data_IF_187038881748
#
_entry.id   IF_187038881748
#
_cell.length_a   1.000
_cell.length_b   1.000
_cell.length_c   1.000
_cell.angle_alpha   90.00
_cell.angle_beta   90.00
_cell.angle_gamma   90.00
#
_symmetry.space_group_name_H-M   'P 1'
#
loop_
_entity.id
_entity.type
_entity.pdbx_description
1 polymer ?
#
# COMPACT_ATOMS: atom_id res chain seq x y z
N UNK A 1 -2.37 27.43 -7.80
CA UNK A 1 -2.77 27.29 -6.48
C UNK A 1 -2.74 25.63 -6.47
N UNK A 2 -1.41 25.46 -4.94
CA UNK A 2 -0.94 24.19 -5.04
C UNK A 2 -2.15 23.08 -4.25
N UNK A 3 -2.37 21.93 -5.15
CA UNK A 3 -3.02 21.10 -4.55
C UNK A 3 -2.51 20.50 -3.10
N UNK A 4 -3.43 20.53 -2.21
CA UNK A 4 -3.21 20.45 -0.86
C UNK A 4 -2.43 19.33 -0.04
N UNK A 5 -2.36 18.54 -0.70
CA UNK A 5 -1.51 16.84 -1.01
C UNK A 5 -0.13 16.97 -0.75
N UNK A 6 0.52 18.26 -1.38
CA UNK A 6 2.22 18.27 -1.75
C UNK A 6 3.20 18.03 -0.44
N UNK A 7 2.65 17.96 0.20
CA UNK A 7 2.74 17.58 2.01
C UNK A 7 3.09 16.01 2.05
N UNK A 8 1.92 15.41 1.73
CA UNK A 8 1.96 13.74 2.40
C UNK A 8 3.18 13.00 0.93
N UNK A 9 3.57 12.03 2.39
CA UNK A 9 4.61 11.02 1.62
C UNK A 9 3.48 10.08 1.87
N UNK A 10 2.99 9.55 1.26
CA UNK A 10 2.14 8.39 0.87
C UNK A 10 2.16 7.13 0.03
N UNK A 11 2.65 5.42 0.34
CA UNK A 11 3.15 4.86 -0.76
C UNK A 11 1.72 4.19 -0.74
N UNK A 12 0.68 4.18 -1.71
CA UNK A 12 -0.52 4.27 -1.82
C UNK A 12 -0.43 2.62 -2.12
N UNK A 13 0.52 2.46 -3.24
CA UNK A 13 0.72 0.90 -3.67
C UNK A 13 1.67 -0.06 -2.92
N UNK A 14 2.14 0.27 -1.82
CA UNK A 14 2.46 -0.46 -0.73
C UNK A 14 1.06 -0.51 0.60
N UNK A 15 0.65 0.22 0.55
CA UNK A 15 -0.56 0.46 2.08
C UNK A 15 -2.22 0.36 1.70
N UNK A 16 -2.35 0.63 0.34
CA UNK A 16 -3.88 0.98 -0.15
C UNK A 16 -4.66 -0.25 -0.75
N UNK A 17 -5.12 -1.12 -0.63
CA UNK A 17 -5.66 -2.47 -0.93
C UNK A 17 -6.48 -1.95 -2.35
N UNK A 18 -7.33 -0.33 -2.07
CA UNK A 18 -7.98 0.11 -3.07
C UNK A 18 -7.48 0.52 -4.21
N UNK A 19 -6.43 1.36 -4.17
CA UNK A 19 -5.67 1.41 -4.98
C UNK A 19 -4.89 0.64 -5.65
N UNK A 20 -4.68 -0.35 -4.86
CA UNK A 20 -3.79 -1.69 -5.64
C UNK A 20 -4.69 -2.30 -6.85
N UNK A 21 -5.91 -2.36 -6.83
CA UNK A 21 -6.82 -2.80 -7.59
C UNK A 21 -6.85 -1.71 -8.70
N UNK A 22 -7.54 -0.50 -8.30
CA UNK A 22 -6.89 0.79 -9.47
C UNK A 22 -5.70 0.27 -10.33
N UNK A 23 -4.74 0.28 -10.08
CA UNK A 23 -3.68 -0.17 -10.68
C UNK A 23 -3.51 -1.47 -11.51
N UNK A 24 -3.72 -2.34 -10.71
CA UNK A 24 -4.07 -3.42 -11.86
C UNK A 24 -5.29 -3.52 -12.76
N UNK A 25 -6.13 -3.38 -12.66
CA UNK A 25 -7.33 -2.40 -13.48
C UNK A 25 -6.89 -1.48 -14.66
N UNK A 26 -5.93 -0.56 -14.26
CA UNK A 26 -5.28 0.31 -14.99
C UNK A 26 -4.17 -0.18 -16.13
N UNK A 27 -3.17 -0.39 -15.51
CA UNK A 27 -2.14 -0.98 -16.44
C UNK A 27 -1.99 -2.35 -17.03
N UNK A 28 -2.24 -2.10 -18.47
CA UNK A 28 -2.55 -3.18 -19.27
C UNK A 28 -1.25 -3.96 -19.41
N UNK A 29 -0.26 -3.05 -19.61
CA UNK A 29 1.09 -3.47 -20.41
C UNK A 29 1.68 -4.49 -19.39
N UNK A 30 2.23 -5.38 -19.36
CA UNK A 30 2.99 -6.24 -18.86
C UNK A 30 4.22 -5.27 -18.34
N UNK A 31 4.83 -4.84 -19.31
CA UNK A 31 5.92 -3.99 -18.66
C UNK A 31 5.58 -2.88 -17.60
N UNK A 32 4.27 -2.43 -18.29
CA UNK A 32 4.23 -1.18 -17.05
C UNK A 32 3.66 -2.37 -15.75
N UNK A 33 3.13 -3.23 -15.37
CA UNK A 33 2.81 -4.02 -14.11
C UNK A 33 4.26 -4.33 -13.73
N UNK A 34 5.50 -4.60 -14.22
CA UNK A 34 6.54 -4.94 -13.53
C UNK A 34 7.34 -3.38 -12.73
N UNK A 35 7.19 -2.75 -13.45
CA UNK A 35 7.85 -1.33 -13.16
C UNK A 35 6.76 -1.04 -11.99
N UNK A 36 5.47 -1.13 -11.59
CA UNK A 36 5.24 -1.36 -10.33
C UNK A 36 5.21 -1.90 -9.18
N UNK A 37 5.51 -3.26 -9.59
CA UNK A 37 5.72 -4.46 -8.81
C UNK A 37 7.40 -3.86 -7.71
N UNK A 38 7.90 -3.31 -8.68
CA UNK A 38 9.05 -2.97 -8.55
C UNK A 38 9.13 -1.71 -7.25
N UNK A 39 8.13 -0.96 -7.46
CA UNK A 39 8.38 0.14 -6.27
C UNK A 39 7.55 -0.39 -5.01
N UNK A 40 7.70 -1.61 -5.06
CA UNK A 40 7.48 -2.67 -3.52
C UNK A 40 8.29 -2.75 -3.19
N UNK A 41 9.09 -2.63 -1.78
CA UNK A 41 9.93 -3.04 -1.27
C UNK A 41 10.54 -5.00 -0.99
N UNK A 42 11.25 -4.88 -0.08
CA UNK A 42 11.18 -6.61 -0.13
C UNK A 42 10.92 -6.39 1.56
N UNK A 43 10.34 -5.19 2.18
CA UNK A 43 10.01 -5.46 3.74
C UNK A 43 8.45 -5.96 3.62
N UNK A 44 8.02 -6.09 5.30
CA UNK A 44 6.62 -6.39 5.27
C UNK A 44 5.96 -4.88 5.62
N UNK A 45 4.85 -5.00 5.13
CA UNK A 45 4.02 -3.68 5.38
C UNK A 45 2.68 -3.74 5.67
N UNK A 46 2.32 -2.68 6.32
CA UNK A 46 0.68 -2.77 6.71
C UNK A 46 -0.42 -2.25 5.70
N UNK A 47 -1.43 -2.78 4.92
CA UNK A 47 -2.11 -2.50 4.34
C UNK A 47 -3.56 -2.74 4.72
N UNK A 48 -3.77 -1.42 4.12
CA UNK A 48 -5.06 -0.47 4.23
C UNK A 48 -6.14 -1.37 3.50
N UNK A 49 -7.59 -2.06 4.00
CA UNK A 49 -8.95 -2.80 3.52
C UNK A 49 -9.69 -2.18 3.80
N UNK A 50 -9.69 -0.75 4.40
CA UNK A 50 -11.25 -0.04 4.46
C UNK A 50 -11.86 0.62 3.00
N UNK A 51 -12.64 1.23 3.14
CA UNK A 51 -13.37 1.97 2.07
C UNK A 51 -13.13 3.14 1.52
N UNK A 52 -12.37 4.30 2.38
CA UNK A 52 -11.85 5.74 1.95
C UNK A 52 -10.80 5.15 0.97
N UNK A 53 -11.26 6.31 0.34
CA UNK A 53 -10.20 6.41 -1.35
C UNK A 53 -8.62 7.21 -0.62
N UNK A 54 -7.92 7.12 -0.97
CA UNK A 54 -6.26 7.76 -1.07
C UNK A 54 -6.85 9.13 -1.14
N UNK A 55 -7.61 10.12 -1.80
CA UNK A 55 -7.81 11.07 -1.95
C UNK A 55 -8.71 11.29 -0.50
N UNK A 56 -9.52 11.03 -0.07
CA UNK A 56 -10.00 10.65 1.39
C UNK A 56 -9.48 10.90 2.40
N UNK A 57 -8.31 9.46 2.34
CA UNK A 57 -7.37 9.94 3.58
C UNK A 57 -6.54 11.19 3.67
N UNK A 58 -6.24 11.44 2.30
CA UNK A 58 -5.49 12.85 2.75
C UNK A 58 -6.08 13.58 3.15
N UNK A 59 -7.08 14.02 2.17
CA UNK A 59 -7.83 15.11 3.04
C UNK A 59 -8.36 15.14 4.49
N UNK A 60 -8.80 14.14 5.06
CA UNK A 60 -8.89 13.91 6.83
C UNK A 60 -7.46 13.77 7.23
N UNK A 61 -6.36 13.46 7.02
CA UNK A 61 -5.15 13.71 7.00
C UNK A 61 -4.96 15.12 7.25
N UNK A 62 -5.06 16.07 6.43
CA UNK A 62 -4.91 17.57 6.08
C UNK A 62 -5.34 18.45 7.30
N UNK A 63 -7.07 17.37 7.48
CA UNK A 63 -7.86 18.37 8.38
C UNK A 63 -7.16 18.21 9.69
N UNK A 64 -7.14 17.00 10.64
CA UNK A 64 -6.51 16.66 11.01
C UNK A 64 -5.58 17.52 11.62
N UNK A 65 -4.25 17.87 11.30
CA UNK A 65 -3.08 18.37 11.43
C UNK A 65 -3.51 20.12 11.23
N UNK A 66 -4.44 20.47 10.55
CA UNK A 66 -4.91 22.01 10.52
C UNK A 66 -5.30 21.91 11.98
N UNK A 67 -6.58 21.29 12.36
CA UNK A 67 -7.26 21.13 13.86
C UNK A 67 -5.97 20.92 14.53
N UNK A 68 -4.69 20.46 14.45
CA UNK A 68 -3.48 20.39 16.19
C UNK A 68 -2.61 21.66 15.42
N UNK A 69 -2.76 22.41 14.45
CA UNK A 69 -1.66 23.21 14.09
C UNK A 69 -0.65 23.36 13.93
N UNK A 70 -0.61 22.01 13.18
CA UNK A 70 0.73 21.59 12.79
C UNK A 70 0.56 21.18 11.37
N UNK A 71 0.22 21.78 10.61
CA UNK A 71 -0.07 22.08 9.23
C UNK A 71 1.58 22.12 8.64
N UNK A 72 2.38 23.18 9.20
CA UNK A 72 3.43 23.34 8.34
C UNK A 72 4.56 22.69 9.13
N UNK A 73 5.50 22.81 8.27
CA UNK A 73 6.80 22.00 8.69
C UNK A 73 7.10 21.79 10.20
N UNK A 74 8.15 23.24 10.39
CA UNK A 74 7.76 23.30 11.79
C UNK A 74 7.26 22.85 12.54
N UNK A 75 5.85 23.20 12.80
CA UNK A 75 4.71 22.94 13.33
C UNK A 75 4.24 21.28 13.66
N UNK A 76 4.72 20.54 12.43
CA UNK A 76 4.34 19.23 12.42
C UNK A 76 5.29 18.78 13.52
N UNK A 77 6.89 19.20 13.55
CA UNK A 77 8.35 18.70 14.01
C UNK A 77 8.00 19.02 15.63
N UNK A 78 7.50 19.72 15.63
CA UNK A 78 7.01 20.29 17.21
C UNK A 78 5.44 19.08 17.80
N UNK A 79 4.31 19.12 16.67
CA UNK A 79 3.46 18.73 17.13
C UNK A 79 4.14 16.88 17.46
N UNK A 80 4.83 16.41 16.69
CA UNK A 80 5.56 15.06 16.56
C UNK A 80 5.91 14.58 18.13
N UNK A 81 7.00 15.89 18.49
CA UNK A 81 7.60 15.79 20.05
C UNK A 81 9.26 14.73 20.05
N UNK A 82 8.97 14.14 21.42
CA UNK A 82 10.04 13.35 21.34
C UNK A 82 9.35 11.86 21.02
N UNK A 83 8.25 11.68 20.43
CA UNK A 83 7.99 10.37 19.83
C UNK A 83 8.47 10.47 18.62
N UNK A 84 8.28 11.35 17.84
CA UNK A 84 8.61 11.25 16.70
C UNK A 84 7.65 10.63 15.67
N UNK A 85 6.21 10.48 16.42
CA UNK A 85 5.35 10.29 15.49
C UNK A 85 3.90 10.33 16.24
N UNK A 86 2.92 10.19 15.83
CA UNK A 86 1.32 10.56 15.32
C UNK A 86 0.37 9.57 14.90
N UNK A 87 -0.36 9.26 16.10
CA UNK A 87 -2.03 8.52 15.89
C UNK A 87 -3.07 9.45 15.56
N UNK A 88 -3.23 8.94 14.04
CA UNK A 88 -4.78 9.73 13.76
C UNK A 88 -5.46 8.52 13.33
N UNK A 89 -6.92 8.71 13.86
CA UNK A 89 -7.89 7.98 13.29
C UNK A 89 -9.22 8.72 12.30
N UNK A 90 -9.30 8.21 11.19
CA UNK A 90 -9.84 7.81 10.23
C UNK A 90 -11.08 7.73 10.18
N UNK A 91 -12.19 8.77 9.65
CA UNK A 91 -13.40 8.46 9.43
C UNK A 91 -14.51 7.22 10.02
N UNK A 92 -13.53 5.76 9.56
CA UNK A 92 -13.99 4.77 9.36
C UNK A 92 -13.34 3.84 10.22
N UNK A 93 -12.89 4.34 11.07
CA UNK A 93 -12.78 3.63 12.02
C UNK A 93 -10.92 3.32 12.41
N UNK A 94 -10.39 3.32 10.90
CA UNK A 94 -9.06 2.84 10.61
C UNK A 94 -7.90 3.87 12.27
N UNK A 95 -7.13 3.09 11.83
CA UNK A 95 -5.80 3.98 12.36
C UNK A 95 -4.76 4.18 12.03
N UNK A 96 -3.90 5.26 11.59
CA UNK A 96 -2.96 5.85 11.17
C UNK A 96 -2.15 6.35 11.90
N UNK A 97 -0.63 6.09 10.79
CA UNK A 97 0.63 7.22 11.97
C UNK A 97 1.54 8.05 10.93
N UNK A 98 1.59 9.03 11.71
CA UNK A 98 2.17 10.56 11.30
C UNK A 98 3.19 10.40 11.72
N UNK A 99 4.79 10.40 10.78
CA UNK A 99 5.82 10.78 11.02
C UNK A 99 6.61 11.44 10.10
N UNK A 100 7.88 12.14 10.47
CA UNK A 100 8.31 12.97 9.85
C UNK A 100 9.19 11.99 8.26
N UNK A 101 8.96 12.45 7.11
CA UNK A 101 9.75 12.27 6.21
C UNK A 101 10.84 12.75 5.44
N UNK A 102 11.61 11.92 6.18
CA UNK A 102 13.22 12.29 5.47
C UNK A 102 13.67 12.63 3.90
N UNK A 103 12.57 12.16 3.02
CA UNK A 103 13.21 11.39 1.52
C UNK A 103 13.02 12.86 0.87
N UNK A 104 12.04 13.65 1.41
CA UNK A 104 12.17 14.94 0.73
C UNK A 104 11.15 16.09 1.42
N UNK A 105 12.29 17.10 1.94
CA UNK A 105 11.70 17.95 2.52
C UNK A 105 10.62 18.86 2.46
N UNK A 106 10.09 18.86 1.27
CA UNK A 106 8.78 19.61 1.01
C UNK A 106 7.40 18.27 1.23
N UNK A 107 7.93 16.75 0.94
CA UNK A 107 6.90 15.69 1.64
C UNK A 107 7.00 15.15 2.79
N UNK A 108 7.40 15.99 3.94
CA UNK A 108 7.48 15.83 5.39
C UNK A 108 6.65 15.07 6.42
N UNK A 109 5.60 14.81 5.95
CA UNK A 109 4.24 14.21 6.04
C UNK A 109 4.27 12.86 6.13
N UNK A 110 5.37 11.58 6.40
CA UNK A 110 4.92 10.02 6.31
C UNK A 110 3.83 10.05 6.65
N UNK A 111 2.76 9.38 6.11
CA UNK A 111 1.18 8.47 6.32
C UNK A 111 1.53 7.20 5.81
N UNK A 112 1.29 6.06 6.93
CA UNK A 112 1.14 5.17 6.76
C UNK A 112 0.11 4.37 7.68
N UNK A 113 -0.54 2.79 7.69
CA UNK A 113 -1.62 2.09 8.40
C UNK A 113 -0.97 1.74 9.47
N UNK A 114 -1.61 2.12 10.57
CA UNK A 114 -1.21 1.70 11.77
C UNK A 114 -1.50 -0.09 12.14
N UNK A 115 -0.32 -0.62 12.56
CA UNK A 115 0.00 -2.21 12.77
C UNK A 115 -1.44 -2.74 13.78
N UNK A 116 -2.02 -3.46 12.96
CA UNK A 116 -3.47 -4.89 13.14
C UNK A 116 -4.35 -3.65 14.18
N UNK A 117 -4.43 -2.44 13.22
CA UNK A 117 -5.34 -1.21 13.14
C UNK A 117 -6.89 -1.94 12.37
N UNK A 118 -7.53 -1.35 12.97
CA UNK A 118 -9.26 -1.74 12.25
C UNK A 118 -8.58 -1.39 10.57
N UNK A 119 -9.56 -2.32 9.85
CA UNK A 119 -9.14 -2.42 8.47
C UNK A 119 -7.53 -2.54 8.02
N UNK A 120 -6.85 -3.01 8.84
CA UNK A 120 -5.40 -2.93 8.48
C UNK A 120 -4.69 -4.58 8.38
N UNK A 121 -4.40 -5.23 7.98
CA UNK A 121 -3.51 -6.42 7.32
C UNK A 121 -1.92 -6.38 7.05
N UNK A 122 -1.47 -7.14 8.13
CA UNK A 122 0.28 -7.09 7.88
C UNK A 122 0.77 -8.26 6.67
N UNK A 123 1.24 -7.70 5.79
CA UNK A 123 1.36 -8.20 4.50
C UNK A 123 3.27 -8.16 4.17
N UNK A 124 3.63 -9.87 3.82
CA UNK A 124 4.84 -10.10 3.28
C UNK A 124 4.85 -8.98 1.74
N UNK A 125 5.84 -8.70 1.31
CA UNK A 125 5.80 -8.11 0.32
C UNK A 125 6.15 -8.90 -1.13
N UNK A 126 6.60 -10.00 -0.71
CA UNK A 126 6.73 -11.01 -1.85
C UNK A 126 5.40 -11.81 -2.28
N UNK A 127 4.47 -11.72 -1.13
CA UNK A 127 3.12 -12.42 -1.20
C UNK A 127 2.06 -11.29 -1.46
N UNK A 128 2.28 -10.65 -1.66
CA UNK A 128 1.32 -8.97 -1.87
C UNK A 128 2.06 -8.38 -3.60
N UNK A 129 3.43 -8.68 -3.95
CA UNK A 129 3.49 -8.66 -5.48
C UNK A 129 2.54 -9.71 -5.73
N UNK A 130 3.17 -11.55 -5.29
CA UNK A 130 2.42 -12.22 -6.15
C UNK A 130 1.25 -12.46 -6.22
N UNK A 131 0.37 -11.74 -5.25
CA UNK A 131 -0.80 -11.60 -5.42
C UNK A 131 -1.36 -10.56 -6.36
N UNK A 132 -0.88 -9.46 -6.50
CA UNK A 132 -0.90 -8.24 -7.49
C UNK A 132 -0.67 -9.06 -8.92
N UNK A 133 0.45 -9.58 -8.77
CA UNK A 133 0.78 -10.67 -10.53
C UNK A 133 -0.49 -11.31 -10.93
N UNK A 134 -0.77 -12.28 -9.73
CA UNK A 134 -1.88 -12.94 -10.67
C UNK A 134 -3.02 -12.55 -10.37
N UNK A 135 -3.28 -11.58 -9.82
CA UNK A 135 -5.21 -10.23 -10.45
C UNK A 135 -4.22 -9.88 -11.43
N UNK A 136 -3.86 -9.52 -11.74
CA UNK A 136 -3.11 -8.62 -13.38
C UNK A 136 -3.23 -9.75 -14.05
N UNK A 137 -2.69 -10.91 -14.41
CA UNK A 137 -2.37 -11.63 -15.33
C UNK A 137 -3.86 -12.34 -15.55
N UNK A 138 -4.82 -12.64 -14.68
CA UNK A 138 -6.26 -13.55 -14.79
C UNK A 138 -6.62 -11.82 -15.50
N UNK A 139 -6.85 -10.56 -14.87
CA UNK A 139 -7.67 -10.03 -15.72
C UNK A 139 -7.07 -9.55 -16.93
N UNK A 140 -5.86 -9.24 -17.74
CA UNK A 140 -5.15 -9.21 -18.81
C UNK A 140 -4.97 -10.10 -19.83
N UNK A 141 -4.65 -11.61 -19.21
CA UNK A 141 -3.94 -12.67 -19.84
C UNK A 141 -4.42 -13.84 -20.16
N UNK A 142 -5.14 -14.21 -18.98
CA UNK A 142 -6.11 -15.55 -19.06
C UNK A 142 -7.26 -15.38 -17.69
N UNK A 143 -7.98 -16.34 -18.64
CA UNK A 143 -9.26 -16.42 -17.92
C UNK A 143 -9.67 -17.54 -16.70
N UNK A 144 -8.74 -17.94 -16.67
CA UNK A 144 -8.38 -19.22 -15.61
C UNK A 144 -7.08 -19.25 -14.87
N UNK A 145 -6.68 -19.05 -13.53
CA UNK A 145 -5.63 -19.61 -12.86
C UNK A 145 -5.37 -20.90 -13.40
N UNK A 146 -4.20 -21.92 -13.80
CA UNK A 146 -3.98 -22.98 -13.49
C UNK A 146 -3.88 -23.79 -12.27
N UNK A 147 -4.28 -24.45 -12.02
CA UNK A 147 -4.21 -25.76 -10.72
C UNK A 147 -2.47 -25.70 -10.77
N UNK A 148 -1.99 -25.42 -9.45
CA UNK A 148 -0.18 -25.43 -8.91
C UNK A 148 0.11 -24.55 -9.09
N UNK A 149 1.41 -24.75 -8.43
CA UNK A 149 2.50 -23.68 -8.46
C UNK A 149 3.24 -23.27 -9.07
N UNK A 150 3.21 -23.53 -10.79
CA UNK A 150 3.67 -23.84 -11.74
C UNK A 150 3.83 -22.51 -12.20
N UNK A 151 2.02 -21.64 -12.38
CA UNK A 151 2.06 -20.36 -12.80
C UNK A 151 2.30 -19.68 -11.86
N UNK A 152 2.38 -19.59 -10.74
CA UNK A 152 2.72 -18.78 -9.57
C UNK A 152 3.89 -18.94 -9.56
N UNK A 153 4.91 -19.76 -9.93
CA UNK A 153 6.41 -19.36 -9.94
C UNK A 153 6.94 -18.76 -10.95
N UNK A 154 6.30 -19.42 -12.06
CA UNK A 154 6.31 -18.16 -13.63
C UNK A 154 6.19 -16.65 -13.62
N UNK A 155 4.73 -16.63 -12.92
CA UNK A 155 4.94 -15.50 -12.51
C UNK A 155 5.45 -14.26 -11.51
N UNK A 156 5.79 -14.82 -10.47
CA UNK A 156 6.93 -14.29 -9.89
C UNK A 156 8.35 -14.25 -9.74
N UNK A 157 8.79 -15.23 -11.13
CA UNK A 157 10.23 -14.70 -11.91
C UNK A 157 9.93 -13.89 -12.99
N UNK A 158 8.86 -13.80 -13.66
CA UNK A 158 8.50 -12.79 -14.72
C UNK A 158 7.96 -11.34 -14.36
N UNK A 159 7.30 -11.27 -13.23
CA UNK A 159 6.72 -10.02 -12.83
C UNK A 159 7.35 -9.17 -11.89
N UNK A 160 7.18 -10.26 -11.05
CA UNK A 160 7.58 -9.24 -9.12
C UNK A 160 9.58 -9.98 -8.93
N UNK A 161 10.13 -10.20 -10.14
CA UNK A 161 11.63 -10.47 -9.56
C UNK A 161 11.60 -11.46 -8.08
N UNK A 162 10.91 -12.77 -7.80
CA UNK A 162 10.87 -13.43 -7.02
C UNK A 162 11.10 -14.59 -7.16
N UNK A 163 11.90 -15.15 -6.11
CA UNK A 163 12.15 -16.93 -6.65
C UNK A 163 11.00 -18.01 -6.21
N UNK A 164 10.82 -18.85 -6.98
CA UNK A 164 9.28 -19.51 -6.58
C UNK A 164 9.15 -19.79 -4.91
N UNK A 165 7.89 -20.34 -4.78
CA UNK A 165 7.00 -20.25 -3.20
C UNK A 165 7.57 -21.11 -2.74
N UNK A 166 8.16 -20.92 -1.52
CA UNK A 166 9.03 -21.69 -0.61
C UNK A 166 8.15 -23.05 0.19
N UNK A 167 6.53 -22.23 0.80
CA UNK A 167 6.21 -23.53 1.08
C UNK A 167 4.65 -23.36 1.01
N UNK A 168 3.63 -23.63 1.53
CA UNK A 168 2.29 -23.81 1.24
C UNK A 168 1.61 -22.30 2.65
N UNK A 169 2.55 -22.01 3.19
CA UNK A 169 2.22 -20.97 4.05
C UNK A 169 2.37 -19.53 2.96
N UNK A 170 3.78 -19.57 2.48
CA UNK A 170 3.43 -18.42 1.35
C UNK A 170 2.57 -18.44 0.51
N UNK A 171 1.94 -19.56 -0.19
CA UNK A 171 1.31 -19.85 -1.29
C UNK A 171 -0.45 -19.48 -0.36
N UNK A 172 -0.39 -19.72 0.88
CA UNK A 172 -1.57 -19.08 1.37
C UNK A 172 -2.13 -17.73 1.84
N UNK A 173 -1.14 -17.22 2.06
CA UNK A 173 -1.23 -15.55 2.41
C UNK A 173 -1.07 -14.92 0.66
N UNK A 174 -0.55 -15.37 0.21
CA UNK A 174 -0.97 -14.92 -1.21
C UNK A 174 -2.29 -14.67 -1.78
N UNK A 175 -2.93 -16.34 -1.22
CA UNK A 175 -4.14 -16.18 -1.77
C UNK A 175 -5.50 -15.38 -1.29
N UNK A 176 -4.66 -15.11 0.41
CA UNK A 176 -5.67 -14.94 0.79
C UNK A 176 -5.72 -12.55 0.44
N UNK A 177 -4.67 -12.50 0.40
CA UNK A 177 -4.55 -11.23 -0.15
C UNK A 177 -5.09 -10.85 -2.03
N UNK A 178 -4.62 -12.32 -2.26
CA UNK A 178 -5.70 -12.20 -3.95
C UNK A 178 -7.39 -12.32 -3.97
N UNK A 179 -7.57 -12.89 -2.50
CA UNK A 179 -9.20 -12.72 -2.76
C UNK A 179 -9.90 -11.01 -1.75
N UNK A 180 -9.17 -10.64 -1.51
CA UNK A 180 -8.93 -8.94 -0.82
C UNK A 180 -9.31 -8.19 -2.16
N UNK A 181 -8.09 -8.33 -2.79
CA UNK A 181 -8.00 -7.61 -4.43
C UNK A 181 -8.69 -7.92 -5.15
N UNK A 182 -9.90 -8.82 -4.99
CA UNK A 182 -10.54 -9.16 -6.12
C UNK A 182 -12.51 -8.65 -5.85
N UNK A 183 -12.42 -7.79 -4.20
CA UNK A 183 -13.26 -7.47 -4.03
C UNK A 183 -13.81 -5.98 -4.93
#
# INVERSE_FOLDING_TARGET
MLSSADFLQFNALKHHAGRIREIIAQTVSKAGIIKQLQKIGQSQMDLYTGKLSVEQLEQETMKYLESKKAFYHDDFLQFLGAEGYRMFAASDGSEWVLRYGYDDPLHYVHLHPARYAENTIRVKSGALKTAIALCWYQLHEGTELPAGTELVNRLRAELADLSPVADAAEMSHAAGIMQLLRQ
#
